data_IF_001221270565
#
_entry.id   IF_001221270565
#
_cell.length_a   1.000
_cell.length_b   1.000
_cell.length_c   1.000
_cell.angle_alpha   90.00
_cell.angle_beta   90.00
_cell.angle_gamma   90.00
#
_symmetry.space_group_name_H-M   'P 1'
#
loop_
_entity.id
_entity.type
_entity.pdbx_description
1 polymer ?
#
# COMPACT_ATOMS: atom_id res chain seq x y z
N UNK A 1 -38.43 -28.48 -32.71
CA UNK A 1 -38.52 -28.27 -30.95
C UNK A 1 -36.33 -29.01 -31.13
N UNK A 2 -36.14 -28.00 -30.83
CA UNK A 2 -34.42 -27.96 -31.20
C UNK A 2 -33.60 -27.91 -29.92
N UNK A 3 -33.06 -29.07 -29.21
CA UNK A 3 -32.22 -29.11 -28.31
C UNK A 3 -30.78 -29.02 -28.25
N UNK A 4 -30.20 -27.96 -27.81
CA UNK A 4 -29.26 -27.04 -27.16
C UNK A 4 -28.58 -27.65 -25.85
N UNK A 5 -27.49 -28.70 -26.53
CA UNK A 5 -26.41 -29.25 -25.42
C UNK A 5 -26.31 -28.25 -24.38
N UNK A 6 -26.14 -27.86 -23.38
CA UNK A 6 -25.74 -27.49 -22.03
C UNK A 6 -24.04 -28.02 -21.87
N UNK A 7 -22.94 -27.82 -22.81
CA UNK A 7 -21.74 -28.40 -22.43
C UNK A 7 -21.36 -27.67 -20.80
N UNK A 8 -21.32 -28.73 -19.35
CA UNK A 8 -21.11 -28.30 -18.29
C UNK A 8 -19.45 -28.20 -18.33
N UNK A 9 -18.80 -27.10 -18.44
CA UNK A 9 -17.67 -26.64 -18.38
C UNK A 9 -17.70 -26.81 -16.95
N UNK A 10 -16.81 -28.14 -16.23
CA UNK A 10 -16.58 -28.28 -15.07
C UNK A 10 -15.04 -26.84 -15.05
N UNK A 11 -15.43 -26.00 -14.13
CA UNK A 11 -13.87 -25.51 -13.69
C UNK A 11 -13.33 -26.22 -12.72
N UNK A 12 -11.49 -26.61 -13.84
CA UNK A 12 -11.15 -27.51 -12.46
C UNK A 12 -9.89 -26.62 -12.05
N UNK A 13 -10.40 -26.09 -10.73
CA UNK A 13 -10.02 -24.78 -9.96
C UNK A 13 -8.65 -25.45 -9.47
N UNK A 14 -7.55 -25.65 -9.68
CA UNK A 14 -6.55 -26.14 -8.78
C UNK A 14 -6.05 -25.49 -7.80
N UNK A 15 -6.89 -25.23 -6.70
CA UNK A 15 -6.03 -24.91 -5.11
C UNK A 15 -4.59 -25.40 -5.21
N UNK A 16 -3.99 -24.21 -5.14
CA UNK A 16 -2.48 -24.87 -4.99
C UNK A 16 -2.61 -24.79 -3.59
N UNK A 17 -3.36 -25.67 -3.30
CA UNK A 17 -2.64 -26.35 -1.25
C UNK A 17 -1.61 -25.61 -0.97
N UNK A 18 -0.08 -26.17 -1.19
CA UNK A 18 0.71 -25.53 -1.03
C UNK A 18 1.77 -24.41 -1.08
N UNK A 19 0.42 -23.04 -2.27
CA UNK A 19 1.27 -22.11 -2.24
C UNK A 19 0.18 -21.12 -1.10
N UNK A 20 -1.01 -21.85 -0.72
CA UNK A 20 -1.83 -21.51 0.76
C UNK A 20 -0.77 -21.73 2.10
N UNK A 21 0.31 -23.21 1.47
CA UNK A 21 1.10 -22.91 3.10
C UNK A 21 2.39 -22.36 2.74
N UNK A 22 2.66 -21.76 1.77
CA UNK A 22 3.94 -20.98 1.59
C UNK A 22 3.90 -19.98 2.13
N UNK A 23 4.98 -19.81 3.34
CA UNK A 23 4.89 -18.14 3.74
C UNK A 23 6.12 -17.56 3.03
N UNK A 24 5.06 -16.65 2.13
CA UNK A 24 5.92 -15.93 1.14
C UNK A 24 6.81 -14.64 2.15
N UNK A 25 7.61 -14.46 1.72
CA UNK A 25 9.19 -13.66 2.42
C UNK A 25 7.93 -12.58 2.86
N UNK A 26 8.34 -12.38 3.69
CA UNK A 26 7.89 -10.92 4.57
C UNK A 26 8.42 -9.78 4.24
N UNK A 27 7.63 -8.76 3.17
CA UNK A 27 8.09 -7.84 2.10
C UNK A 27 8.76 -6.96 3.14
N UNK A 28 9.46 -5.87 2.73
CA UNK A 28 10.68 -4.81 3.10
C UNK A 28 10.03 -3.99 4.56
N UNK A 29 8.33 -3.63 4.34
CA UNK A 29 7.64 -3.13 4.79
C UNK A 29 7.04 -3.43 6.13
N UNK A 30 7.03 -5.11 6.80
CA UNK A 30 6.25 -5.52 7.29
C UNK A 30 5.99 -4.89 8.73
N UNK A 31 7.47 -4.40 9.32
CA UNK A 31 8.10 -3.84 11.17
C UNK A 31 7.59 -2.94 10.93
N UNK A 32 7.31 -1.68 9.41
CA UNK A 32 6.43 -0.52 9.64
C UNK A 32 4.69 -0.89 9.82
N UNK A 33 4.06 -1.68 9.54
CA UNK A 33 2.89 -2.05 9.85
C UNK A 33 2.89 -2.36 11.28
N UNK A 34 3.81 -2.76 11.83
CA UNK A 34 3.88 -3.77 13.33
C UNK A 34 3.79 -2.85 14.32
N UNK A 35 4.66 -1.41 13.53
CA UNK A 35 5.13 -0.15 14.79
C UNK A 35 4.06 0.34 14.73
N UNK A 36 3.45 0.91 13.60
CA UNK A 36 2.21 1.98 13.52
C UNK A 36 1.42 1.16 14.23
N UNK A 37 1.02 -0.26 14.31
CA UNK A 37 -0.52 -0.47 15.29
C UNK A 37 0.08 -0.79 16.70
N UNK A 38 1.11 -0.87 17.08
CA UNK A 38 1.81 -0.83 18.27
C UNK A 38 1.66 0.11 19.17
N UNK A 39 2.18 1.22 18.25
CA UNK A 39 1.91 2.86 18.65
C UNK A 39 0.56 3.63 18.80
N UNK A 40 -0.01 2.84 17.60
CA UNK A 40 -1.86 3.53 17.92
C UNK A 40 -2.38 2.66 18.41
N UNK A 41 -2.04 1.44 19.09
CA UNK A 41 -2.93 0.47 20.40
C UNK A 41 -2.22 1.05 21.91
N UNK A 42 -1.12 1.23 21.69
CA UNK A 42 -0.42 1.42 23.00
C UNK A 42 -0.69 2.83 23.22
N UNK A 43 -1.42 4.57 22.35
CA UNK A 43 -1.89 5.13 22.68
C UNK A 43 -2.97 5.35 23.09
N UNK A 44 -4.27 4.39 22.33
CA UNK A 44 -5.31 4.18 22.86
C UNK A 44 -5.36 3.71 24.03
N UNK A 45 -4.36 2.29 24.54
CA UNK A 45 -5.01 1.25 25.69
C UNK A 45 -4.10 2.76 26.85
N UNK A 46 -3.57 2.75 26.68
CA UNK A 46 -2.52 3.95 27.63
C UNK A 46 -3.56 5.17 27.89
N UNK A 47 -4.09 5.24 27.27
CA UNK A 47 -4.92 6.63 27.27
C UNK A 47 -6.33 6.01 28.26
N UNK A 48 -6.93 5.30 27.78
CA UNK A 48 -7.81 4.64 28.71
C UNK A 48 -7.46 3.74 30.19
N UNK A 49 -6.20 3.45 29.93
CA UNK A 49 -5.49 2.92 31.31
C UNK A 49 -5.74 3.97 32.46
N UNK A 50 -5.20 5.42 32.06
CA UNK A 50 -4.93 6.54 32.60
C UNK A 50 -6.13 6.98 32.61
N UNK A 51 -7.27 6.90 32.31
CA UNK A 51 -8.73 7.40 32.22
C UNK A 51 -9.37 6.21 33.51
N UNK A 52 -9.09 4.96 33.90
CA UNK A 52 -9.55 3.95 34.68
C UNK A 52 -11.00 3.39 33.52
N UNK A 53 -10.83 3.73 32.69
CA UNK A 53 -11.58 3.30 31.75
C UNK A 53 -10.90 1.76 30.90
N UNK A 54 -10.87 0.87 31.05
CA UNK A 54 -10.27 0.01 30.79
C UNK A 54 -11.97 -1.59 30.17
N UNK A 55 -12.95 -0.92 30.34
CA UNK A 55 -14.15 -1.37 29.90
C UNK A 55 -14.22 -0.90 28.35
N UNK A 56 -13.55 -0.16 28.06
CA UNK A 56 -13.78 0.54 26.65
C UNK A 56 -12.49 -0.07 25.32
N UNK A 57 -11.72 -0.93 26.30
CA UNK A 57 -10.66 -1.73 25.36
C UNK A 57 -10.96 -2.06 24.26
N UNK A 58 -12.06 -3.09 24.04
CA UNK A 58 -12.45 -3.74 22.90
C UNK A 58 -13.18 -2.63 21.87
N UNK A 59 -13.99 -1.68 22.38
CA UNK A 59 -14.02 -0.68 21.03
C UNK A 59 -12.53 0.19 20.96
N UNK A 60 -12.16 0.36 21.75
CA UNK A 60 -10.71 1.39 21.26
C UNK A 60 -9.50 0.62 20.32
N UNK A 61 -9.91 -0.57 20.62
CA UNK A 61 -9.33 -1.82 19.94
C UNK A 61 -9.15 -2.35 18.42
N UNK A 62 -10.52 -1.64 18.16
CA UNK A 62 -11.54 -1.62 16.74
C UNK A 62 -10.45 -0.14 15.93
N UNK A 63 -10.95 0.92 16.97
CA UNK A 63 -10.34 2.08 16.01
C UNK A 63 -8.50 1.88 15.93
N UNK A 64 -8.23 1.20 16.76
CA UNK A 64 -6.32 0.96 17.03
C UNK A 64 -6.05 0.43 15.90
N UNK A 65 -6.16 -1.09 15.57
CA UNK A 65 -6.19 -1.62 14.86
C UNK A 65 -6.43 -1.10 13.48
N UNK A 66 -6.68 -0.46 12.92
CA UNK A 66 -6.95 0.74 11.98
C UNK A 66 -5.48 0.72 11.18
N UNK A 67 -4.73 0.68 12.32
CA UNK A 67 -3.53 1.33 11.75
C UNK A 67 -2.53 0.41 11.08
N UNK A 68 -2.95 -1.25 10.96
CA UNK A 68 -2.73 -1.97 10.12
C UNK A 68 -2.60 -1.91 8.59
N UNK A 69 -3.73 -1.05 8.20
CA UNK A 69 -4.15 -0.88 6.54
C UNK A 69 -3.34 0.22 6.07
N UNK A 70 -3.61 0.13 4.38
CA UNK A 70 -3.46 0.78 3.65
C UNK A 70 -1.57 1.57 3.92
N UNK A 71 -0.82 0.73 4.51
CA UNK A 71 0.48 1.41 4.24
C UNK A 71 1.46 1.45 3.44
N UNK A 72 0.88 0.51 2.30
CA UNK A 72 1.31 0.01 0.82
C UNK A 72 1.20 1.51 0.03
N UNK A 73 0.34 2.02 0.63
CA UNK A 73 -0.64 3.07 -0.47
C UNK A 73 0.26 4.85 -0.53
N UNK A 74 0.19 5.51 -1.92
CA UNK A 74 0.83 6.68 -1.42
C UNK A 74 -0.22 8.13 -0.63
N UNK A 75 0.46 8.59 0.24
CA UNK A 75 -0.30 9.42 0.92
C UNK A 75 -1.98 9.64 0.86
N UNK A 76 -2.04 9.95 0.02
CA UNK A 76 -3.20 10.46 -0.65
C UNK A 76 -4.47 9.62 -0.68
N UNK A 77 -4.02 8.89 -1.27
CA UNK A 77 -4.65 7.44 -1.42
C UNK A 77 -4.83 6.38 -0.03
N UNK A 78 -3.94 6.45 0.78
CA UNK A 78 -3.81 5.98 2.13
C UNK A 78 -4.26 6.56 2.83
N UNK A 79 -4.31 8.14 3.03
CA UNK A 79 -5.30 9.07 3.93
C UNK A 79 -6.79 8.49 3.94
N UNK A 80 -7.55 7.96 2.32
CA UNK A 80 -8.93 8.22 2.25
C UNK A 80 -8.90 6.41 2.33
N UNK A 81 -7.87 5.74 2.43
CA UNK A 81 -8.42 3.68 2.68
C UNK A 81 -8.46 4.64 3.90
N UNK A 82 -7.43 4.56 4.78
CA UNK A 82 -7.49 4.49 6.46
C UNK A 82 -8.90 4.91 6.39
N UNK A 83 -9.46 6.15 6.29
CA UNK A 83 -10.43 7.22 6.48
C UNK A 83 -11.73 5.71 6.43
N UNK A 84 -11.60 5.52 5.25
CA UNK A 84 -12.82 3.84 4.63
C UNK A 84 -12.73 2.99 6.05
N UNK A 85 -11.46 2.46 5.97
CA UNK A 85 -11.16 1.25 7.05
C UNK A 85 -11.89 1.49 8.67
N UNK A 86 -11.66 2.92 8.61
CA UNK A 86 -12.19 3.50 10.00
C UNK A 86 -13.51 3.28 9.86
N UNK A 87 -14.35 4.10 9.09
CA UNK A 87 -15.33 3.67 8.70
C UNK A 87 -16.53 2.94 8.91
N UNK A 88 -15.91 1.56 8.03
CA UNK A 88 -16.08 0.32 7.70
C UNK A 88 -16.28 -0.58 9.35
N UNK A 89 -15.28 -0.07 9.99
CA UNK A 89 -15.10 -0.86 11.46
C UNK A 89 -16.02 -0.34 12.56
N UNK A 90 -16.11 1.12 12.26
CA UNK A 90 -17.35 1.42 13.29
C UNK A 90 -18.71 1.09 12.93
N UNK A 91 -18.58 1.48 11.33
CA UNK A 91 -20.15 0.94 11.20
C UNK A 91 -20.55 -0.31 11.27
N UNK A 92 -19.43 -1.45 11.25
CA UNK A 92 -19.93 -2.92 11.57
C UNK A 92 -20.29 -3.13 13.09
N UNK A 93 -19.38 -2.53 13.57
CA UNK A 93 -19.06 -2.75 15.33
C UNK A 93 -20.66 -1.91 15.75
N UNK A 94 -20.95 -1.21 15.37
CA UNK A 94 -22.09 -0.30 15.60
C UNK A 94 -23.22 -1.13 15.34
N UNK A 95 -23.42 -1.95 14.01
CA UNK A 95 -24.02 -2.86 13.79
C UNK A 95 -24.26 -4.16 14.49
N UNK A 96 -23.22 -4.63 15.41
CA UNK A 96 -22.64 -5.81 16.10
C UNK A 96 -22.94 -5.19 17.81
N UNK A 97 -22.98 -3.91 17.76
CA UNK A 97 -23.88 -3.59 19.42
C UNK A 97 -25.10 -3.34 19.13
N UNK A 98 -25.22 -2.69 18.23
CA UNK A 98 -27.08 -2.71 18.40
C UNK A 98 -27.84 -4.15 17.85
N UNK A 99 -27.16 -5.28 17.36
CA UNK A 99 -27.57 -6.42 17.01
C UNK A 99 -27.60 -6.75 18.94
N UNK A 100 -26.47 -7.29 19.38
CA UNK A 100 -26.54 -7.12 20.97
C UNK A 100 -27.38 -6.82 21.80
N UNK A 101 -27.68 -5.49 21.88
CA UNK A 101 -28.80 -4.31 22.26
C UNK A 101 -30.23 -5.06 22.49
N UNK A 102 -30.44 -5.57 20.80
CA UNK A 102 -31.29 -5.92 20.66
C UNK A 102 -32.23 -7.37 20.09
N UNK A 103 -31.46 -7.99 20.45
CA UNK A 103 -31.72 -10.05 20.25
C UNK A 103 -30.61 -10.21 21.49
N UNK A 104 -31.41 -11.38 22.18
CA UNK A 104 -30.37 -12.09 23.11
C UNK A 104 -30.21 -13.33 22.08
N UNK A 105 -31.24 -14.01 21.08
CA UNK A 105 -30.98 -15.09 20.38
C UNK A 105 -29.75 -15.19 19.67
N UNK A 106 -29.01 -15.67 19.93
CA UNK A 106 -27.70 -16.80 19.31
C UNK A 106 -27.65 -17.04 17.95
N UNK A 107 -28.97 -17.23 17.53
CA UNK A 107 -28.75 -17.80 16.10
C UNK A 107 -28.87 -16.54 14.94
N UNK A 108 -29.63 -15.51 15.30
CA UNK A 108 -29.79 -14.44 15.02
C UNK A 108 -28.13 -13.39 15.04
N UNK A 109 -27.07 -13.41 16.45
CA UNK A 109 -26.19 -13.25 16.59
C UNK A 109 -25.80 -13.40 15.69
N UNK A 110 -25.38 -15.01 15.48
CA UNK A 110 -24.30 -15.65 14.65
C UNK A 110 -24.73 -15.68 13.10
N UNK A 111 -25.86 -15.12 12.50
CA UNK A 111 -26.42 -14.84 11.05
C UNK A 111 -25.75 -13.62 10.97
N UNK A 112 -26.00 -12.58 11.91
CA UNK A 112 -25.60 -11.11 11.74
C UNK A 112 -23.99 -11.07 11.68
N UNK A 113 -23.46 -11.85 12.46
CA UNK A 113 -21.81 -11.50 12.53
C UNK A 113 -21.44 -12.51 10.61
N UNK A 114 -22.12 -13.25 10.54
CA UNK A 114 -21.88 -13.91 9.44
C UNK A 114 -22.03 -13.39 8.12
N UNK A 115 -23.25 -12.46 8.16
CA UNK A 115 -23.33 -11.45 6.92
C UNK A 115 -22.65 -10.09 6.91
N UNK A 116 -21.54 -9.54 8.08
CA UNK A 116 -21.01 -8.66 8.49
C UNK A 116 -19.74 -9.45 8.10
N UNK A 117 -18.98 -10.23 8.40
CA UNK A 117 -17.82 -11.50 7.78
C UNK A 117 -17.76 -11.39 6.62
N UNK A 118 -18.65 -11.55 6.01
CA UNK A 118 -19.17 -11.80 4.23
C UNK A 118 -18.92 -10.39 3.35
N UNK A 119 -19.30 -9.40 4.13
CA UNK A 119 -19.23 -7.96 3.66
C UNK A 119 -17.81 -7.58 3.57
N UNK A 120 -17.51 -7.82 4.81
CA UNK A 120 -15.98 -7.53 4.81
C UNK A 120 -15.07 -7.93 4.22
N UNK A 121 -15.36 -9.08 3.72
CA UNK A 121 -14.26 -10.06 2.24
C UNK A 121 -14.66 -9.30 1.15
N UNK A 122 -16.36 -9.22 1.01
CA UNK A 122 -16.23 -8.55 -0.49
C UNK A 122 -15.48 -7.28 -0.18
N UNK A 123 -16.00 -6.70 0.60
CA UNK A 123 -15.28 -5.03 0.27
C UNK A 123 -13.95 -4.87 0.17
N UNK A 124 -13.29 -5.42 1.41
CA UNK A 124 -12.02 -6.06 1.05
C UNK A 124 -11.30 -6.38 0.00
N UNK A 125 -12.01 -7.30 -1.02
CA UNK A 125 -11.38 -7.61 -1.86
C UNK A 125 -11.69 -6.84 -3.15
N UNK A 126 -13.14 -6.16 -3.72
CA UNK A 126 -12.98 -5.28 -3.90
C UNK A 126 -12.29 -4.17 -3.99
N UNK A 127 -12.52 -3.58 -2.97
CA UNK A 127 -10.75 -2.37 -2.53
C UNK A 127 -9.78 -2.93 -2.81
N UNK A 128 -9.64 -4.58 -3.03
CA UNK A 128 -7.75 -4.86 -3.34
C UNK A 128 -6.93 -4.37 -1.90
N UNK A 129 -7.47 -4.11 -0.51
CA UNK A 129 -6.76 -4.22 0.66
C UNK A 129 -6.17 -5.61 1.06
N UNK A 130 -4.73 -5.29 0.87
CA UNK A 130 -4.08 -6.65 1.37
C UNK A 130 -4.45 -6.98 2.70
N UNK A 131 -3.00 -7.77 3.18
CA UNK A 131 -2.87 -8.74 4.27
C UNK A 131 -2.96 -7.44 5.25
N UNK A 132 -3.42 -7.26 6.52
CA UNK A 132 -4.60 -8.59 7.23
C UNK A 132 -5.64 -8.57 6.25
N UNK A 133 -6.26 -8.20 5.76
CA UNK A 133 -7.49 -7.90 5.09
C UNK A 133 -8.48 -8.24 5.50
N UNK A 134 -9.44 -8.91 5.63
CA UNK A 134 -10.88 -8.52 6.22
C UNK A 134 -10.80 -9.22 7.93
N UNK A 135 -9.64 -9.84 7.84
CA UNK A 135 -9.92 -10.88 9.74
C UNK A 135 -9.81 -9.58 10.20
N UNK A 136 -9.13 -8.24 10.95
CA UNK A 136 -9.39 -7.70 12.07
C UNK A 136 -10.88 -7.17 11.89
N UNK A 137 -11.29 -6.63 11.04
CA UNK A 137 -12.75 -6.11 10.95
C UNK A 137 -13.98 -7.28 11.18
N UNK A 138 -13.24 -8.28 10.70
CA UNK A 138 -14.31 -9.77 10.85
C UNK A 138 -14.32 -9.97 12.51
N UNK A 139 -13.24 -10.62 13.12
CA UNK A 139 -13.01 -10.37 14.36
C UNK A 139 -13.35 -9.16 15.80
N UNK A 140 -13.28 -7.97 15.62
CA UNK A 140 -13.41 -7.47 16.44
C UNK A 140 -15.14 -7.24 16.20
N UNK A 141 -15.70 -7.00 15.06
CA UNK A 141 -17.24 -6.68 14.86
C UNK A 141 -18.24 -8.16 15.33
N UNK A 142 -17.17 -9.54 15.47
CA UNK A 142 -17.77 -10.28 15.95
C UNK A 142 -17.85 -10.45 17.56
N UNK A 143 -16.43 -9.94 17.82
CA UNK A 143 -16.75 -9.83 19.47
C UNK A 143 -17.57 -8.45 19.44
N UNK A 144 -17.95 -7.93 19.02
CA UNK A 144 -18.75 -6.35 19.19
C UNK A 144 -20.24 -7.04 19.24
N UNK A 145 -20.78 -8.27 18.33
CA UNK A 145 -22.18 -8.76 18.44
C UNK A 145 -22.37 -9.92 19.50
N UNK A 146 -21.03 -10.50 19.89
CA UNK A 146 -21.44 -10.79 21.35
C UNK A 146 -21.19 -9.99 22.47
N UNK A 147 -21.04 -8.91 22.71
CA UNK A 147 -21.04 -8.27 24.50
C UNK A 147 -21.84 -8.66 25.11
N UNK A 148 -21.95 -8.81 25.93
CA UNK A 148 -22.90 -8.86 27.21
C UNK A 148 -23.87 -7.96 27.31
N UNK A 149 -25.19 -7.69 27.69
CA UNK A 149 -25.71 -6.76 28.57
C UNK A 149 -25.98 -5.32 27.78
N UNK A 150 -25.43 -5.70 26.02
CA UNK A 150 -25.52 -4.43 25.86
C UNK A 150 -27.00 -3.26 25.69
N UNK A 151 -26.47 -2.27 26.24
CA UNK A 151 -27.84 -1.47 26.16
C UNK A 151 -27.66 -0.22 25.02
N UNK A 152 -29.01 0.15 24.01
CA UNK A 152 -28.80 0.73 23.06
C UNK A 152 -27.87 2.08 23.38
N UNK A 153 -28.18 2.98 24.60
CA UNK A 153 -27.87 4.56 25.17
C UNK A 153 -25.98 4.25 24.64
N UNK A 154 -25.73 2.71 25.04
CA UNK A 154 -24.28 2.81 25.35
C UNK A 154 -23.63 2.76 24.29
N UNK A 155 -24.54 2.47 22.67
CA UNK A 155 -24.00 2.28 21.53
C UNK A 155 -22.99 3.64 21.01
N UNK A 156 -23.65 5.24 20.91
CA UNK A 156 -22.96 5.98 20.42
C UNK A 156 -21.27 6.08 21.04
N UNK A 157 -21.48 5.99 22.45
CA UNK A 157 -20.22 6.23 23.56
C UNK A 157 -19.19 5.52 22.89
N UNK A 158 -19.79 4.23 22.86
CA UNK A 158 -18.53 2.64 22.51
C UNK A 158 -18.00 3.06 20.97
N UNK A 159 -19.04 3.37 20.33
CA UNK A 159 -18.56 4.19 18.67
C UNK A 159 -17.40 5.38 18.45
N UNK A 160 -18.09 5.87 19.37
CA UNK A 160 -17.45 7.77 19.84
C UNK A 160 -15.82 7.00 19.69
N UNK A 161 -15.44 6.07 20.95
CA UNK A 161 -14.15 5.50 21.41
C UNK A 161 -13.71 4.90 20.36
N UNK A 162 -14.15 4.13 19.38
CA UNK A 162 -13.53 3.18 18.10
C UNK A 162 -13.48 5.00 17.37
N UNK A 163 -14.16 5.48 16.97
CA UNK A 163 -13.79 6.57 15.94
C UNK A 163 -12.60 7.54 16.44
N UNK A 164 -12.59 7.87 17.77
CA UNK A 164 -10.87 8.80 18.67
C UNK A 164 -10.18 7.44 18.15
N UNK A 165 -9.83 6.33 18.74
CA UNK A 165 -8.80 5.39 18.44
C UNK A 165 -8.73 5.23 16.82
N UNK A 166 -9.37 5.02 16.03
CA UNK A 166 -9.12 5.24 14.53
C UNK A 166 -8.73 6.75 14.25
N UNK A 167 -8.81 8.05 14.38
CA UNK A 167 -8.75 8.74 14.37
C UNK A 167 -6.67 9.21 14.55
N UNK A 168 -6.49 8.22 15.94
CA UNK A 168 -4.71 8.25 16.51
C UNK A 168 -4.30 7.45 15.49
N UNK A 169 -4.66 5.72 15.34
CA UNK A 169 -4.67 5.32 13.91
C UNK A 169 -4.49 5.82 12.36
N UNK A 170 -4.77 6.86 12.24
CA UNK A 170 -5.24 7.63 11.17
C UNK A 170 -3.65 8.50 10.93
N UNK A 171 -3.69 9.19 12.43
CA UNK A 171 -2.87 10.38 12.33
C UNK A 171 -1.37 9.16 12.22
N UNK A 172 -0.95 8.06 13.00
CA UNK A 172 0.27 7.65 13.25
C UNK A 172 0.40 7.11 11.63
N UNK A 173 -0.33 6.26 10.89
CA UNK A 173 -0.41 5.83 9.76
C UNK A 173 0.43 6.95 8.99
N UNK A 174 -0.21 8.04 9.04
CA UNK A 174 0.43 9.72 8.21
C UNK A 174 1.64 10.10 8.69
N UNK A 175 1.51 9.82 9.75
CA UNK A 175 2.84 10.88 10.55
C UNK A 175 4.30 10.52 9.54
N UNK A 176 4.60 9.55 8.93
CA UNK A 176 6.19 9.66 7.75
C UNK A 176 5.55 10.28 6.56
N UNK A 177 4.42 11.00 6.04
CA UNK A 177 3.86 12.24 5.47
C UNK A 177 5.08 14.21 5.63
N UNK A 178 5.41 13.85 7.34
CA UNK A 178 6.06 15.14 7.48
C UNK A 178 7.56 14.74 7.03
N UNK A 179 7.99 14.01 7.49
CA UNK A 179 9.29 13.58 6.94
C UNK A 179 9.89 13.21 5.34
N UNK A 180 8.47 12.46 4.63
CA UNK A 180 9.32 11.89 3.20
C UNK A 180 7.76 11.69 2.89
N UNK A 181 7.14 13.17 2.26
CA UNK A 181 5.91 13.28 1.73
C UNK A 181 6.33 12.32 0.36
N UNK A 182 7.01 11.88 -0.83
CA UNK A 182 7.37 11.46 -2.00
C UNK A 182 7.84 10.07 -1.29
N UNK A 183 7.61 9.62 -0.19
CA UNK A 183 8.31 8.17 0.41
C UNK A 183 7.66 7.25 -0.58
N UNK A 184 6.53 6.43 -0.74
CA UNK A 184 5.71 5.46 -1.41
C UNK A 184 6.31 5.58 -2.81
N UNK A 185 5.71 6.57 -3.12
CA UNK A 185 6.31 7.06 -4.67
C UNK A 185 7.75 6.71 -5.01
N UNK A 186 8.50 7.38 -4.09
CA UNK A 186 10.05 7.07 -4.38
C UNK A 186 10.32 6.17 -4.31
N UNK A 187 9.98 5.08 -3.24
CA UNK A 187 10.18 3.35 -2.90
C UNK A 187 9.39 2.72 -4.08
N UNK A 188 8.29 2.95 -4.60
CA UNK A 188 7.68 1.93 -6.14
C UNK A 188 8.70 1.69 -6.94
N UNK A 189 9.37 3.58 -7.42
CA UNK A 189 10.12 3.74 -8.37
C UNK A 189 11.46 2.82 -8.38
N UNK A 190 12.01 3.38 -6.98
CA UNK A 190 13.04 2.45 -6.81
C UNK A 190 12.97 1.15 -6.59
N UNK A 191 12.10 0.38 -6.86
CA UNK A 191 11.66 -1.42 -6.97
C UNK A 191 11.94 -1.66 -8.34
N UNK A 192 11.38 -0.64 -8.94
CA UNK A 192 10.81 -0.65 -10.60
C UNK A 192 12.60 -0.60 -11.20
N UNK A 193 13.52 0.20 -10.94
CA UNK A 193 14.83 0.33 -11.34
C UNK A 193 15.68 -0.75 -10.71
N UNK A 194 15.51 -1.45 -9.58
CA UNK A 194 16.12 -2.50 -8.93
C UNK A 194 15.79 -4.12 -10.18
N UNK A 195 14.47 -3.83 -10.04
CA UNK A 195 14.19 -4.98 -11.11
C UNK A 195 14.38 -5.03 -12.08
N UNK A 196 14.33 -3.51 -13.08
CA UNK A 196 15.15 -3.76 -14.50
C UNK A 196 16.45 -3.94 -14.53
N UNK A 197 17.52 -3.42 -13.69
CA UNK A 197 18.87 -3.48 -13.37
C UNK A 197 19.00 -5.08 -13.09
N UNK A 198 18.99 -5.58 -12.79
CA UNK A 198 18.69 -7.02 -11.96
C UNK A 198 18.23 -7.95 -13.50
N UNK A 199 17.46 -7.37 -14.52
CA UNK A 199 16.61 -7.91 -15.58
C UNK A 199 17.99 -7.85 -16.84
N UNK A 200 18.69 -6.40 -16.82
CA UNK A 200 19.84 -6.39 -17.30
C UNK A 200 21.27 -7.26 -17.36
N UNK A 201 21.38 -7.53 -15.78
CA UNK A 201 22.77 -7.74 -15.91
C UNK A 201 22.10 -9.94 -16.10
N UNK A 202 21.08 -10.34 -16.03
CA UNK A 202 20.52 -11.66 -16.21
C UNK A 202 20.55 -12.11 -17.92
N UNK A 203 20.50 -10.55 -18.44
CA UNK A 203 20.58 -10.80 -20.49
C UNK A 203 21.69 -10.74 -20.40
N UNK A 204 22.57 -9.95 -19.91
CA UNK A 204 24.51 -9.51 -20.08
C UNK A 204 24.50 -11.31 -19.84
N UNK A 205 24.43 -12.11 -18.74
CA UNK A 205 25.20 -13.02 -18.43
C UNK A 205 24.68 -14.43 -19.10
N UNK A 206 23.30 -14.37 -19.84
CA UNK A 206 22.88 -15.44 -20.68
C UNK A 206 23.28 -14.88 -21.90
N UNK A 207 23.73 -13.80 -22.14
CA UNK A 207 24.71 -14.04 -23.84
C UNK A 207 25.82 -13.94 -23.80
N UNK A 208 26.73 -13.93 -22.27
CA UNK A 208 27.82 -14.49 -22.50
C UNK A 208 28.31 -15.81 -22.25
N UNK A 209 27.02 -16.64 -22.14
CA UNK A 209 26.84 -18.02 -21.95
C UNK A 209 26.58 -18.24 -23.23
N UNK A 210 25.95 -18.09 -23.95
CA UNK A 210 26.04 -18.18 -25.51
C UNK A 210 27.36 -18.05 -26.28
N UNK A 211 27.49 -17.38 -26.14
CA UNK A 211 29.31 -17.48 -27.03
C UNK A 211 30.17 -18.42 -26.25
N UNK A 212 30.32 -18.59 -25.77
CA UNK A 212 30.66 -19.65 -24.83
C UNK A 212 31.15 -20.95 -25.48
N UNK A 213 29.95 -21.24 -26.21
CA UNK A 213 29.86 -22.76 -27.29
C UNK A 213 30.20 -22.60 -28.35
N UNK A 214 30.37 -21.12 -28.95
CA UNK A 214 30.34 -20.79 -30.33
C UNK A 214 32.18 -20.91 -30.63
N UNK A 215 32.95 -20.43 -29.82
CA UNK A 215 34.46 -20.71 -29.65
C UNK A 215 34.82 -21.97 -29.44
N UNK A 216 34.77 -23.15 -29.27
CA UNK A 216 34.79 -23.88 -28.72
C UNK A 216 35.40 -24.91 -30.06
N UNK A 217 36.37 -24.60 -30.68
CA UNK A 217 37.15 -25.53 -31.77
C UNK A 217 37.61 -26.75 -30.63
N UNK A 218 37.02 -27.69 -30.67
CA UNK A 218 37.45 -29.50 -30.26
C UNK A 218 37.56 -30.05 -31.22
N UNK A 219 38.49 -30.91 -31.01
CA UNK A 219 38.80 -31.55 -32.29
C UNK A 219 38.15 -32.59 -32.35
N UNK A 220 38.28 -33.22 -33.81
CA UNK A 220 37.42 -33.83 -34.66
C UNK A 220 37.28 -35.65 -33.74
N UNK A 221 36.26 -35.60 -32.77
CA UNK A 221 36.27 -36.97 -32.62
C UNK A 221 35.05 -37.87 -33.30
N UNK A 222 35.83 -38.83 -34.46
CA UNK A 222 34.55 -39.79 -34.89
C UNK A 222 34.33 -40.60 -33.98
N UNK A 223 32.95 -40.75 -33.99
CA UNK A 223 32.37 -42.14 -33.06
C UNK A 223 31.11 -41.95 -33.51
N UNK A 224 30.99 -43.04 -33.92
CA UNK A 224 29.29 -43.70 -34.73
C UNK A 224 28.52 -43.13 -33.42
N UNK A 225 27.31 -42.14 -34.09
CA UNK A 225 25.82 -41.46 -33.04
C UNK A 225 25.14 -42.43 -33.47
N UNK A 226 24.41 -43.71 -32.24
CA UNK A 226 23.32 -44.37 -32.36
C UNK A 226 21.79 -43.39 -33.00
N UNK A 227 20.81 -44.16 -33.60
CA UNK A 227 20.09 -43.35 -34.00
C UNK A 227 18.73 -43.87 -33.10
N UNK A 228 18.40 -42.21 -32.29
CA UNK A 228 17.30 -42.35 -31.45
C UNK A 228 17.12 -41.69 -30.19
N UNK A 229 18.08 -40.45 -30.24
CA UNK A 229 17.83 -39.52 -28.75
C UNK A 229 17.66 -38.13 -28.89
N UNK A 230 17.52 -37.86 -30.07
CA UNK A 230 16.87 -36.56 -30.83
C UNK A 230 15.75 -36.03 -30.89
N UNK A 231 15.06 -35.80 -29.35
CA UNK A 231 14.21 -35.17 -28.91
C UNK A 231 14.47 -34.64 -27.21
N UNK A 232 14.41 -33.36 -27.27
CA UNK A 232 14.60 -32.72 -25.83
C UNK A 232 15.90 -32.52 -24.58
N UNK A 233 16.92 -32.38 -25.45
CA UNK A 233 18.57 -32.00 -24.75
C UNK A 233 18.98 -30.88 -24.98
N UNK A 234 18.06 -29.70 -24.21
CA UNK A 234 18.54 -28.56 -23.92
C UNK A 234 19.32 -28.71 -22.81
N UNK A 235 20.67 -28.28 -22.32
CA UNK A 235 21.48 -28.90 -21.42
C UNK A 235 20.72 -28.48 -20.02
N UNK A 236 20.95 -29.14 -19.19
CA UNK A 236 20.05 -28.58 -17.62
C UNK A 236 20.33 -26.95 -17.08
N UNK A 237 21.25 -26.58 -17.43
CA UNK A 237 21.85 -25.20 -17.32
C UNK A 237 21.57 -24.28 -18.11
N UNK A 238 21.32 -24.49 -19.48
CA UNK A 238 20.68 -23.47 -20.50
C UNK A 238 19.06 -23.11 -19.93
N UNK A 239 18.41 -24.60 -19.65
CA UNK A 239 16.98 -24.60 -19.36
C UNK A 239 16.27 -23.59 -17.92
N UNK A 240 17.69 -24.28 -16.74
CA UNK A 240 17.48 -22.89 -16.03
C UNK A 240 18.20 -21.23 -16.12
N UNK A 241 18.76 -20.97 -16.65
CA UNK A 241 18.74 -19.30 -17.51
C UNK A 241 18.11 -19.25 -17.78
N UNK A 242 17.26 -19.88 -18.75
CA UNK A 242 16.28 -19.60 -19.67
C UNK A 242 14.92 -18.90 -18.68
N UNK A 243 14.84 -20.00 -17.53
CA UNK A 243 13.57 -19.63 -16.88
C UNK A 243 13.93 -18.38 -15.59
N UNK A 244 15.51 -18.10 -15.38
CA UNK A 244 15.89 -17.01 -14.60
C UNK A 244 15.66 -15.90 -15.34
N UNK A 245 16.05 -15.74 -16.82
CA UNK A 245 15.97 -14.76 -17.47
C UNK A 245 14.13 -14.18 -17.59
N UNK A 246 13.31 -15.37 -17.74
CA UNK A 246 11.95 -15.51 -17.76
C UNK A 246 11.07 -15.14 -15.96
N UNK A 247 12.03 -15.12 -15.24
CA UNK A 247 11.83 -14.67 -13.63
C UNK A 247 12.05 -13.37 -14.01
N UNK A 248 12.82 -12.88 -14.01
CA UNK A 248 13.80 -11.64 -14.31
C UNK A 248 13.02 -10.35 -14.82
N UNK A 249 12.06 -10.71 -16.04
CA UNK A 249 11.37 -10.13 -17.11
C UNK A 249 10.14 -9.93 -16.48
N UNK A 250 9.70 -11.12 -15.99
CA UNK A 250 8.36 -11.05 -14.86
C UNK A 250 8.23 -10.18 -13.86
N UNK A 251 9.10 -10.14 -13.04
CA UNK A 251 9.84 -9.31 -11.36
C UNK A 251 9.82 -7.59 -12.20
N UNK A 252 10.41 -7.44 -13.21
CA UNK A 252 10.83 -5.95 -13.82
C UNK A 252 9.17 -5.55 -14.32
N UNK A 253 9.07 -6.49 -15.32
CA UNK A 253 7.52 -5.45 -15.46
C UNK A 253 6.28 -5.84 -14.35
N UNK A 254 6.48 -6.64 -13.41
CA UNK A 254 5.29 -6.39 -12.32
C UNK A 254 5.61 -4.87 -11.60
N UNK A 255 7.30 -4.71 -11.27
CA UNK A 255 7.81 -3.86 -10.69
C UNK A 255 7.78 -2.05 -11.17
N UNK A 256 7.60 -2.32 -12.76
CA UNK A 256 7.38 -1.08 -13.39
C UNK A 256 5.95 -0.86 -13.37
N UNK A 257 4.68 -2.01 -13.32
CA UNK A 257 3.38 -1.66 -13.48
C UNK A 257 3.50 -1.14 -11.97
N UNK A 258 3.69 -2.04 -11.18
CA UNK A 258 3.24 -1.35 -9.68
C UNK A 258 3.82 -0.26 -9.53
N UNK A 259 4.97 0.70 -10.40
CA UNK A 259 5.33 2.10 -9.84
C UNK A 259 4.44 2.81 -10.45
N UNK A 260 3.92 2.83 -11.62
CA UNK A 260 3.27 3.41 -12.57
C UNK A 260 1.97 3.48 -11.86
N UNK A 261 1.15 1.95 -11.08
CA UNK A 261 -0.25 2.36 -10.39
C UNK A 261 -0.16 2.83 -9.40
N UNK A 262 1.45 3.46 -8.48
CA UNK A 262 1.97 3.73 -7.00
C UNK A 262 1.30 4.99 -8.11
N UNK A 263 1.93 5.91 -8.35
CA UNK A 263 1.86 7.08 -9.45
C UNK A 263 0.88 7.68 -9.70
N UNK A 264 0.08 6.96 -10.65
CA UNK A 264 -1.31 7.39 -10.66
C UNK A 264 -2.29 7.59 -9.44
N UNK A 265 -1.93 6.61 -8.58
CA UNK A 265 -2.78 6.54 -7.37
C UNK A 265 -2.56 8.37 -6.50
N UNK A 266 -1.38 8.62 -6.41
CA UNK A 266 -0.62 9.63 -5.96
C UNK A 266 -1.75 10.56 -6.12
N UNK A 267 -1.90 10.88 -7.33
CA UNK A 267 -3.37 12.09 -8.29
C UNK A 267 -2.52 13.40 -8.30
N UNK A 268 -1.27 13.70 -7.97
CA UNK A 268 -0.28 14.76 -8.35
C UNK A 268 1.12 14.96 -9.27
N UNK A 269 0.75 15.66 -10.37
CA UNK A 269 2.06 15.00 -11.35
C UNK A 269 3.19 15.18 -10.90
N UNK A 270 3.91 14.45 -11.40
CA UNK A 270 5.40 13.82 -10.01
C UNK A 270 6.51 13.97 -11.79
N UNK A 271 6.50 14.79 -12.75
CA UNK A 271 7.37 14.49 -13.68
C UNK A 271 8.53 13.89 -13.79
N UNK A 272 9.18 14.42 -12.85
CA UNK A 272 10.69 14.01 -12.28
C UNK A 272 10.60 12.57 -12.53
N UNK A 273 9.41 11.80 -11.61
CA UNK A 273 9.63 10.42 -11.42
C UNK A 273 9.11 9.72 -12.66
N UNK A 274 8.15 9.94 -13.41
CA UNK A 274 7.58 9.05 -14.39
C UNK A 274 8.43 8.95 -15.46
N UNK A 275 9.44 10.19 -15.77
CA UNK A 275 10.95 10.46 -16.53
C UNK A 275 11.49 9.23 -16.28
N UNK A 276 12.10 9.14 -14.87
CA UNK A 276 13.27 7.83 -14.47
C UNK A 276 12.81 6.62 -15.01
N UNK A 277 11.39 6.38 -14.54
CA UNK A 277 10.19 5.43 -14.58
C UNK A 277 10.44 4.85 -16.58
N UNK A 278 9.89 5.97 -17.08
CA UNK A 278 9.95 5.31 -18.41
C UNK A 278 11.46 5.31 -19.12
N UNK A 279 12.85 5.50 -18.65
CA UNK A 279 13.78 5.41 -19.17
C UNK A 279 13.64 3.63 -18.72
N UNK A 280 13.42 3.22 -17.35
CA UNK A 280 13.12 2.04 -16.75
C UNK A 280 12.74 0.54 -17.55
N UNK A 281 11.74 1.73 -18.07
CA UNK A 281 10.20 0.42 -18.95
C UNK A 281 10.90 0.12 -20.37
N UNK A 282 11.70 1.62 -20.70
CA UNK A 282 12.44 1.66 -21.92
C UNK A 282 13.46 0.42 -22.22
N UNK A 283 14.47 0.25 -20.79
CA UNK A 283 16.00 -0.58 -21.01
C UNK A 283 14.80 -1.98 -20.75
N UNK A 284 13.77 -2.11 -19.92
CA UNK A 284 13.17 -3.56 -19.98
C UNK A 284 12.61 -3.75 -20.92
N UNK A 285 12.16 -3.31 -22.26
CA UNK A 285 11.46 -3.56 -23.18
C UNK A 285 12.70 -3.94 -24.24
N UNK A 286 13.94 -3.06 -23.98
CA UNK A 286 15.16 -3.45 -24.81
C UNK A 286 15.29 -2.24 -25.74
N UNK A 287 14.39 -1.25 -26.42
CA UNK A 287 14.54 -0.54 -26.64
C UNK A 287 15.79 0.62 -26.85
N UNK A 288 16.76 0.68 -27.65
CA UNK A 288 18.07 1.13 -27.76
C UNK A 288 17.98 3.21 -27.88
N UNK A 289 16.45 3.44 -28.33
CA UNK A 289 16.39 4.85 -28.05
C UNK A 289 16.68 5.54 -26.50
N UNK A 290 16.09 5.24 -25.24
CA UNK A 290 16.01 5.21 -24.08
C UNK A 290 17.20 4.24 -23.17
N UNK A 291 18.42 4.12 -24.05
CA UNK A 291 19.54 2.96 -23.26
C UNK A 291 19.92 3.33 -22.05
N UNK A 292 19.75 2.98 -20.81
CA UNK A 292 20.22 3.11 -19.77
C UNK A 292 20.62 1.79 -18.98
N UNK A 293 21.85 1.89 -18.55
CA UNK A 293 22.75 0.55 -17.92
C UNK A 293 22.22 0.34 -16.64
N UNK A 294 22.79 -0.62 -15.93
CA UNK A 294 21.92 -1.33 -14.89
C UNK A 294 22.62 -0.68 -13.81
N UNK A 295 23.79 0.22 -14.03
CA UNK A 295 24.51 0.33 -12.69
C UNK A 295 24.17 2.23 -12.58
N UNK A 296 23.75 2.33 -13.61
CA UNK A 296 22.96 4.06 -13.67
C UNK A 296 21.38 3.61 -12.64
N UNK A 297 20.81 2.64 -13.59
CA UNK A 297 19.39 2.41 -12.61
C UNK A 297 19.73 1.98 -11.04
N UNK A 298 21.10 1.29 -10.77
CA UNK A 298 21.16 0.79 -9.10
C UNK A 298 21.21 2.35 -8.48
N UNK A 299 22.48 3.37 -9.45
CA UNK A 299 22.40 4.24 -8.75
C UNK A 299 20.98 5.33 -8.24
N UNK A 300 20.19 5.55 -9.11
CA UNK A 300 19.07 5.93 -9.37
C UNK A 300 18.04 5.29 -8.05
N UNK A 301 18.07 4.24 -8.11
CA UNK A 301 17.32 3.23 -6.97
C UNK A 301 18.11 3.60 -5.52
N UNK A 302 19.08 3.93 -5.30
CA UNK A 302 19.94 3.97 -4.25
C UNK A 302 19.82 5.37 -3.92
N UNK A 303 19.64 6.24 -4.66
CA UNK A 303 19.27 7.62 -4.37
C UNK A 303 17.59 8.23 -4.39
N UNK A 304 17.04 7.35 -4.67
CA UNK A 304 15.70 7.61 -4.63
C UNK A 304 15.05 6.59 -3.40
N UNK A 305 15.95 5.76 -2.64
CA UNK A 305 15.53 5.65 -1.09
C UNK A 305 16.08 5.94 0.40
N UNK A 306 17.16 6.87 -0.54
CA UNK A 306 17.60 7.78 0.76
C UNK A 306 17.04 8.97 0.96
N UNK A 307 16.30 9.09 0.07
CA UNK A 307 15.32 10.68 -0.12
C UNK A 307 16.62 11.92 -0.67
N UNK A 308 17.46 11.84 -1.53
CA UNK A 308 18.34 12.60 -1.94
C UNK A 308 17.69 13.16 -3.47
N UNK A 309 18.31 14.13 -3.96
CA UNK A 309 17.48 15.36 -5.35
C UNK A 309 17.39 13.86 -6.11
N UNK A 310 16.20 14.23 -7.28
CA UNK A 310 15.78 13.47 -8.56
C UNK A 310 16.82 13.23 -9.01
N UNK A 311 17.72 11.85 -9.15
CA UNK A 311 18.46 12.31 -10.36
C UNK A 311 18.04 12.66 -12.07
N UNK A 312 18.34 13.93 -12.35
CA UNK A 312 18.22 14.27 -13.30
C UNK A 312 18.96 13.25 -13.85
N UNK A 313 17.73 12.55 -15.32
CA UNK A 313 18.32 11.61 -16.27
C UNK A 313 19.57 12.65 -17.24
N UNK A 314 21.03 11.83 -17.82
CA UNK A 314 21.33 12.94 -18.86
C UNK A 314 20.37 13.18 -19.86
N UNK A 315 20.55 14.58 -20.31
CA UNK A 315 20.00 15.06 -21.54
C UNK A 315 20.35 14.19 -22.47
N UNK A 316 19.52 13.62 -23.22
CA UNK A 316 19.05 12.52 -24.38
C UNK A 316 19.54 13.82 -25.44
N UNK A 317 19.48 13.03 -26.41
CA UNK A 317 19.50 14.26 -28.10
C UNK A 317 17.94 14.49 -27.93
N UNK A 318 17.80 15.41 -29.04
CA UNK A 318 16.51 15.85 -29.16
C UNK A 318 15.66 14.74 -29.74
N UNK A 319 16.25 13.50 -30.02
CA UNK A 319 14.85 13.06 -30.37
C UNK A 319 14.61 11.92 -29.22
N UNK A 320 15.27 11.90 -28.22
CA UNK A 320 15.63 11.16 -27.19
C UNK A 320 14.00 12.01 -25.85
N UNK A 321 14.27 13.09 -26.35
CA UNK A 321 13.92 14.21 -25.42
C UNK A 321 12.41 14.18 -26.04
N UNK A 322 11.97 13.85 -27.39
CA UNK A 322 10.86 14.37 -27.84
C UNK A 322 9.78 12.87 -28.04
N UNK A 323 10.86 11.77 -27.96
CA UNK A 323 10.12 10.33 -27.37
C UNK A 323 9.66 10.19 -26.04
N UNK A 324 10.30 10.83 -25.13
CA UNK A 324 10.17 10.89 -23.62
C UNK A 324 8.50 11.35 -23.56
N UNK A 325 8.82 12.86 -24.47
CA UNK A 325 7.71 13.85 -24.40
C UNK A 325 6.44 13.31 -24.64
N UNK A 326 6.56 12.80 -25.92
CA UNK A 326 5.42 11.61 -26.76
C UNK A 326 4.94 10.60 -25.99
N UNK A 327 5.95 9.40 -25.27
CA UNK A 327 5.37 8.61 -24.19
C UNK A 327 4.55 9.25 -23.02
N UNK A 328 5.22 10.30 -22.44
CA UNK A 328 3.97 11.27 -21.24
C UNK A 328 2.70 11.94 -22.08
N UNK A 329 2.92 12.67 -22.92
CA UNK A 329 1.63 12.99 -23.84
C UNK A 329 0.64 11.72 -23.98
N UNK A 330 1.40 10.61 -24.49
CA UNK A 330 0.42 9.44 -24.11
C UNK A 330 -0.39 8.92 -23.31
N UNK A 331 0.54 8.47 -22.23
CA UNK A 331 -0.40 8.81 -20.81
C UNK A 331 -1.40 9.66 -20.19
N UNK A 332 -0.84 10.81 -20.59
CA UNK A 332 -1.65 12.02 -20.73
C UNK A 332 -2.79 11.93 -20.62
N UNK A 333 -2.82 11.47 -22.62
CA UNK A 333 -3.89 11.52 -23.13
C UNK A 333 -4.65 10.58 -22.55
N UNK A 334 -4.39 9.21 -22.62
CA UNK A 334 -5.48 8.16 -22.09
C UNK A 334 -6.26 8.25 -20.45
N UNK A 335 -5.12 9.39 -19.70
CA UNK A 335 -5.75 9.70 -18.52
C UNK A 335 -5.76 10.60 -17.87
N UNK A 336 -7.24 11.61 -18.83
CA UNK A 336 -7.10 13.19 -18.78
C UNK A 336 -7.29 13.23 -17.32
N UNK A 337 -6.58 13.90 -17.07
CA UNK A 337 -6.47 14.98 -15.89
C UNK A 337 -8.14 15.79 -15.67
N UNK A 338 -8.45 15.67 -14.32
CA UNK A 338 -9.96 16.48 -14.63
C UNK A 338 -9.53 18.00 -14.25
N UNK A 339 -8.98 18.75 -15.34
CA UNK A 339 -8.66 20.11 -15.66
C UNK A 339 -10.65 20.41 -16.33
N UNK A 340 -10.76 21.25 -15.84
CA UNK A 340 -12.13 21.61 -15.76
C UNK A 340 -11.52 22.62 -17.57
N UNK A 341 -12.05 21.80 -18.77
CA UNK A 341 -12.32 22.27 -19.96
C UNK A 341 -12.85 23.60 -20.07
N UNK A 342 -11.87 24.69 -19.98
CA UNK A 342 -11.87 25.77 -20.69
C UNK A 342 -11.46 26.12 -21.72
N UNK A 343 -12.47 25.14 -22.82
CA UNK A 343 -12.03 25.36 -24.12
C UNK A 343 -13.44 25.85 -24.62
N UNK A 344 -13.21 27.13 -24.94
CA UNK A 344 -13.97 28.69 -25.34
C UNK A 344 -14.09 28.13 -26.87
N UNK A 345 -14.96 27.24 -27.32
CA UNK A 345 -15.72 26.66 -29.18
C UNK A 345 -15.94 28.00 -29.17
N UNK A 346 -15.63 28.61 -30.58
CA UNK A 346 -15.71 29.95 -31.35
C UNK A 346 -17.09 29.80 -31.87
N UNK A 347 -18.33 30.36 -31.59
CA UNK A 347 -19.85 30.36 -31.93
C UNK A 347 -19.25 31.10 -33.42
N UNK A 348 -20.13 30.19 -34.06
CA UNK A 348 -20.05 31.01 -35.47
C UNK A 348 -20.51 32.44 -35.77
N UNK A 349 -20.28 33.14 -36.03
CA UNK A 349 -21.06 34.44 -35.77
C UNK A 349 -21.96 34.23 -37.45
N UNK A 350 -23.15 34.56 -37.21
CA UNK A 350 -24.03 34.58 -38.07
C UNK A 350 -25.01 36.11 -37.84
N UNK A 351 -25.22 37.24 -38.32
CA UNK A 351 -25.20 37.93 -37.91
C UNK A 351 -27.15 38.64 -38.56
N UNK A 352 -27.34 39.72 -38.08
CA UNK A 352 -28.64 39.96 -38.03
C UNK A 352 -29.22 40.77 -36.39
N UNK A 353 -29.86 41.84 -36.50
CA UNK A 353 -30.79 42.38 -35.75
C UNK A 353 -30.52 42.45 -34.11
N UNK A 354 -30.68 44.34 -33.85
CA UNK A 354 -30.14 44.40 -32.71
C UNK A 354 -32.34 45.07 -32.01
N UNK A 355 -31.99 46.04 -30.62
CA UNK A 355 -31.80 45.38 -29.46
C UNK A 355 -33.50 45.97 -28.94
N UNK A 356 -33.48 45.55 -27.59
CA UNK A 356 -34.52 45.39 -26.77
C UNK A 356 -34.55 45.24 -25.41
N UNK A 357 -34.66 46.39 -24.17
CA UNK A 357 -34.69 46.54 -23.09
C UNK A 357 -35.19 45.55 -22.02
N UNK A 358 -34.86 45.36 -20.84
CA UNK A 358 -35.25 45.73 -19.45
C UNK A 358 -35.40 43.97 -18.63
N UNK A 359 -34.55 44.01 -17.39
CA UNK A 359 -34.97 43.77 -16.15
C UNK A 359 -35.44 42.85 -15.64
N UNK A 360 -34.32 42.32 -14.34
CA UNK A 360 -34.88 42.10 -12.49
C UNK A 360 -34.55 40.14 -12.82
N UNK A 361 -33.80 40.01 -11.81
CA UNK A 361 -33.91 38.44 -11.60
C UNK A 361 -32.64 37.60 -10.77
N UNK A 362 -32.24 38.01 -9.89
CA UNK A 362 -31.98 36.80 -8.75
C UNK A 362 -31.29 35.86 -9.35
N UNK A 363 -30.18 35.60 -8.40
CA UNK A 363 -29.46 34.17 -8.10
C UNK A 363 -30.00 32.44 -7.96
N UNK A 364 -28.81 31.54 -8.82
CA UNK A 364 -28.61 30.81 -7.76
C UNK A 364 -28.10 29.25 -8.41
N UNK A 365 -26.97 28.96 -7.76
CA UNK A 365 -26.29 27.40 -7.95
C UNK A 365 -25.02 27.30 -8.36
N UNK A 366 -23.74 27.68 -7.43
CA UNK A 366 -22.89 26.93 -7.86
C UNK A 366 -22.29 26.70 -6.26
N UNK A 367 -22.27 26.35 -5.04
CA UNK A 367 -21.56 26.27 -4.41
C UNK A 367 -21.78 24.87 -3.26
N UNK A 368 -21.61 23.87 -4.29
CA UNK A 368 -21.98 22.51 -3.57
C UNK A 368 -20.96 21.60 -3.59
N UNK A 369 -19.98 21.95 -4.57
CA UNK A 369 -18.91 21.14 -5.20
C UNK A 369 -17.28 21.18 -4.76
N UNK A 370 -16.81 22.80 -4.31
CA UNK A 370 -16.05 23.59 -3.89
C UNK A 370 -15.45 23.26 -2.76
N UNK A 371 -16.32 23.12 -1.97
CA UNK A 371 -16.42 23.17 -0.21
C UNK A 371 -15.75 22.23 0.45
N UNK A 372 -15.94 20.90 -0.25
CA UNK A 372 -15.73 19.55 0.15
C UNK A 372 -13.88 19.57 0.03
N UNK A 373 -13.25 20.48 -1.17
CA UNK A 373 -11.96 20.06 -1.31
C UNK A 373 -11.69 20.99 -0.52
N UNK A 374 -12.04 22.17 -0.35
CA UNK A 374 -10.89 23.32 -0.12
C UNK A 374 -11.09 23.17 1.64
N UNK A 375 -12.21 22.15 2.72
CA UNK A 375 -12.02 22.06 3.62
C UNK A 375 -11.63 20.88 4.14
N UNK A 376 -11.48 20.10 3.00
CA UNK A 376 -9.87 19.14 3.19
C UNK A 376 -8.62 19.52 3.29
N UNK A 377 -8.70 20.25 2.28
CA UNK A 377 -7.17 20.97 2.31
C UNK A 377 -6.81 21.83 3.36
N UNK A 378 -7.49 22.48 4.15
CA UNK A 378 -7.93 23.25 5.15
C UNK A 378 -7.42 22.57 6.45
N UNK A 379 -8.09 21.23 6.89
CA UNK A 379 -8.16 20.51 7.59
C UNK A 379 -7.22 19.52 7.48
N UNK A 380 -6.23 19.58 6.63
CA UNK A 380 -5.19 18.55 6.61
C UNK A 380 -4.03 19.84 6.98
N UNK A 381 -4.00 21.09 6.19
CA UNK A 381 -3.36 22.17 6.73
C UNK A 381 -3.62 22.32 8.35
N UNK A 382 -4.81 22.00 9.25
CA UNK A 382 -4.98 22.27 10.07
C UNK A 382 -4.35 20.83 11.40
N UNK A 383 -4.29 20.39 10.63
CA UNK A 383 -4.14 18.73 10.89
C UNK A 383 -1.98 18.80 11.17
N UNK A 384 -1.63 19.90 10.27
CA UNK A 384 -0.04 20.06 10.06
C UNK A 384 0.34 20.87 11.20
N UNK A 385 -0.77 21.36 11.94
CA UNK A 385 -0.68 22.49 13.15
C UNK A 385 -0.61 21.95 14.11
N UNK A 386 -1.79 21.37 14.53
CA UNK A 386 -2.57 20.51 15.54
C UNK A 386 -0.66 18.78 15.72
N UNK A 387 -0.58 18.50 14.87
CA UNK A 387 0.63 16.96 15.07
C UNK A 387 1.80 17.71 14.75
N UNK A 388 2.12 19.36 14.77
CA UNK A 388 3.17 19.68 14.97
C UNK A 388 3.48 20.16 16.45
N UNK A 389 2.15 20.84 17.03
CA UNK A 389 2.05 21.38 18.49
C UNK A 389 2.21 20.15 19.18
N UNK A 390 1.66 18.89 19.21
CA UNK A 390 1.41 17.77 19.83
C UNK A 390 3.17 17.34 20.27
N UNK A 391 3.86 17.31 18.68
CA UNK A 391 4.92 16.98 18.70
C UNK A 391 6.06 17.74 19.56
N UNK A 392 5.92 19.33 19.39
CA UNK A 392 6.70 19.95 20.03
C UNK A 392 6.25 19.80 21.34
N UNK A 393 5.51 19.53 21.85
CA UNK A 393 4.81 19.40 23.20
C UNK A 393 5.19 18.32 23.85
N UNK A 394 5.47 17.13 23.13
CA UNK A 394 6.31 15.94 23.37
C UNK A 394 7.93 16.22 23.50
N UNK A 395 8.53 17.05 22.82
CA UNK A 395 9.36 17.18 22.45
C UNK A 395 10.00 18.04 23.79
N UNK A 396 8.98 19.34 24.47
CA UNK A 396 9.44 20.11 25.48
C UNK A 396 9.24 19.48 27.10
N UNK A 397 7.92 18.00 27.24
CA UNK A 397 7.92 17.75 27.71
C UNK A 397 9.01 16.26 28.24
N UNK A 398 9.66 16.49 27.34
CA UNK A 398 10.81 15.08 27.76
C UNK A 398 12.16 16.12 27.83
N UNK A 399 12.19 17.21 28.85
CA UNK A 399 13.55 17.69 28.55
C UNK A 399 13.80 18.79 30.15
N UNK A 400 12.32 18.16 30.92
CA UNK A 400 12.05 18.73 32.08
C UNK A 400 11.66 17.59 32.87
N UNK A 401 12.07 16.19 33.01
CA UNK A 401 11.61 15.20 33.74
C UNK A 401 13.06 14.61 33.60
N UNK A 402 14.18 14.97 33.74
CA UNK A 402 15.45 14.56 34.11
C UNK A 402 16.40 14.92 35.69
N UNK A 403 15.91 15.35 37.00
CA UNK A 403 16.56 15.86 37.70
C UNK A 403 15.99 15.85 38.91
N UNK A 404 14.94 14.39 39.95
CA UNK A 404 14.70 14.23 40.91
C UNK A 404 15.29 12.90 41.62
N UNK A 405 16.27 13.22 42.66
CA UNK A 405 17.06 11.95 43.28
C UNK A 405 16.18 10.94 43.94
N UNK A 406 17.19 9.84 43.35
CA UNK A 406 16.67 8.43 44.24
C UNK A 406 18.30 8.06 44.61
N UNK A 407 17.66 8.90 45.92
CA UNK A 407 18.52 8.29 47.18
C UNK A 407 18.45 6.86 47.79
N UNK A 408 19.83 5.84 47.33
CA UNK A 408 19.52 4.56 47.60
C UNK A 408 20.46 4.64 49.31
N UNK A 409 19.63 4.02 50.49
CA UNK A 409 20.69 3.64 51.56
C UNK A 409 21.17 2.63 51.15
N UNK A 410 22.83 2.32 51.53
CA UNK A 410 23.41 1.30 51.91
C UNK A 410 23.15 0.84 53.24
N UNK A 411 23.59 -0.35 53.34
CA UNK A 411 23.59 -0.76 54.83
C UNK A 411 22.87 -2.06 55.20
N UNK A 412 23.89 -3.29 55.28
CA UNK A 412 24.04 -4.57 55.84
C UNK A 412 22.88 -5.25 55.64
N UNK A 413 22.96 -6.50 55.82
CA UNK A 413 24.08 -7.66 55.77
C UNK A 413 23.53 -9.30 55.02
N UNK A 414 24.59 -9.64 55.32
CA UNK A 414 24.88 -11.26 54.62
C UNK A 414 23.84 -12.35 55.87
N UNK A 415 22.81 -13.13 54.91
CA UNK A 415 22.63 -14.57 55.59
C UNK A 415 23.02 -15.57 54.34
N UNK A 416 24.13 -16.59 54.50
CA UNK A 416 24.35 -17.51 53.42
C UNK A 416 24.07 -18.45 53.78
N UNK A 417 23.33 -19.97 53.34
CA UNK A 417 23.10 -21.10 53.18
C UNK A 417 22.02 -21.39 52.73
N UNK A 418 21.65 -22.64 51.65
CA UNK A 418 22.51 -23.18 51.63
C UNK A 418 21.87 -24.28 49.85
N UNK A 419 23.16 -24.62 49.10
CA UNK A 419 23.17 -25.18 47.91
C UNK A 419 23.28 -27.15 48.76
N UNK A 420 21.78 -27.57 48.01
CA UNK A 420 21.45 -29.59 48.27
C UNK A 420 21.40 -29.74 46.87
N UNK A 421 22.49 -29.99 46.08
CA UNK A 421 22.39 -30.92 44.74
C UNK A 421 21.60 -32.14 45.56
N UNK A 422 20.35 -32.69 44.69
CA UNK A 422 20.94 -34.41 44.23
C UNK A 422 20.20 -34.72 42.90
N UNK A 423 21.08 -35.91 42.11
CA UNK A 423 21.10 -36.23 40.98
C UNK A 423 20.70 -37.78 41.49
N UNK A 424 20.30 -38.95 40.76
CA UNK A 424 20.33 -40.32 40.38
C UNK A 424 18.94 -40.72 40.99
N UNK A 425 17.93 -41.14 40.13
CA UNK A 425 17.88 -42.35 38.92
C UNK A 425 18.11 -42.32 37.95
#
# INVERSE_FOLDING_TARGET
MSSLPFRLVRPRVRMPVRSALRLRPLGDVWHKHAVSAVVALALAMLTLYALDRLDLVLYAAGGGMCALYAHGLPYAARARALAGVVAGMAGSMAAGLVTAALTDSVAVRVLVAALLAGLHKAACDATRIGPPGNVVLTFITAGAVFVPEQRLADVPPHVGVCLAAGAVAWLVGMSPWLARPDGPERIAVARALESTAHLLHTRTDAAAGSGSWAGGGGPERNGVTPPGSERDGVPAGERERHDALLRARHDAAAAVNAAWQTLLRAGVPRDGLRRILVRAESAAAGSPALAVDADTLMTWAFDLRKGRPLPEPPPGDALTTATEQAELAGIAAEHPSTEPATAVRPVRRTDGGEPRRARDGVAAGETCGRGARAHLAHAMARNRAVVSRVWLGMRAGGAAGTRAAVDVPRGMAAVRLGMTRSVVS
#
